data_IF_629011831532
#
_entry.id   IF_629011831532
#
_cell.length_a   1.000
_cell.length_b   1.000
_cell.length_c   1.000
_cell.angle_alpha   90.00
_cell.angle_beta   90.00
_cell.angle_gamma   90.00
#
_symmetry.space_group_name_H-M   'P 1'
#
loop_
_entity.id
_entity.type
_entity.pdbx_description
1 polymer ?
#
# COMPACT_ATOMS: atom_id res chain seq x y z
N UNK A 1 -30.13 -36.57 6.79
CA UNK A 1 -29.88 -35.58 7.87
C UNK A 1 -28.20 -35.57 8.04
N UNK A 2 -27.82 -34.51 7.32
CA UNK A 2 -26.30 -33.83 7.60
C UNK A 2 -26.21 -33.73 9.10
N UNK A 3 -24.98 -33.84 9.27
CA UNK A 3 -24.58 -33.90 11.03
C UNK A 3 -24.44 -31.80 10.97
N UNK A 4 -25.17 -31.56 11.95
CA UNK A 4 -25.21 -29.61 12.20
C UNK A 4 -23.96 -29.53 12.81
N UNK A 5 -23.11 -30.67 12.88
CA UNK A 5 -21.66 -30.59 13.57
C UNK A 5 -20.46 -29.89 12.77
N UNK A 6 -21.20 -31.16 11.41
CA UNK A 6 -20.21 -30.87 10.47
C UNK A 6 -20.52 -29.71 9.38
N UNK A 7 -21.56 -29.28 9.26
CA UNK A 7 -22.10 -27.75 8.57
C UNK A 7 -21.42 -26.87 9.76
N UNK A 8 -21.19 -26.76 10.38
CA UNK A 8 -20.97 -25.96 11.73
C UNK A 8 -19.49 -25.83 11.54
N UNK A 9 -18.71 -26.33 11.42
CA UNK A 9 -17.20 -26.79 11.12
C UNK A 9 -16.85 -26.39 9.28
N UNK A 10 -17.78 -26.34 8.98
CA UNK A 10 -17.20 -26.51 7.19
C UNK A 10 -18.05 -24.92 7.24
N UNK A 11 -18.78 -24.40 7.56
CA UNK A 11 -19.11 -22.58 7.58
C UNK A 11 -18.11 -22.14 7.83
N UNK A 12 -17.97 -22.33 9.23
CA UNK A 12 -16.46 -21.88 10.61
C UNK A 12 -15.51 -21.57 9.63
N UNK A 13 -14.94 -22.49 8.55
CA UNK A 13 -13.74 -22.71 7.98
C UNK A 13 -13.69 -21.73 6.37
N UNK A 14 -14.77 -21.77 6.08
CA UNK A 14 -15.09 -21.06 5.17
C UNK A 14 -15.28 -19.83 5.49
N UNK A 15 -15.79 -19.21 6.32
CA UNK A 15 -15.60 -18.01 6.66
C UNK A 15 -14.39 -17.19 6.86
N UNK A 16 -13.46 -18.16 7.60
CA UNK A 16 -12.08 -17.90 8.09
C UNK A 16 -11.45 -17.64 6.93
N UNK A 17 -11.66 -18.98 5.96
CA UNK A 17 -10.64 -18.70 4.51
C UNK A 17 -11.31 -17.28 3.73
N UNK A 18 -12.45 -16.48 3.97
CA UNK A 18 -12.71 -15.59 3.13
C UNK A 18 -12.24 -14.32 3.54
N UNK A 19 -12.19 -14.61 5.00
CA UNK A 19 -10.99 -13.29 5.59
C UNK A 19 -10.15 -13.27 5.41
N UNK A 20 -9.65 -14.09 5.18
CA UNK A 20 -7.71 -14.13 4.97
C UNK A 20 -7.67 -13.64 3.05
N UNK A 21 -8.17 -14.18 2.47
CA UNK A 21 -8.71 -13.77 1.02
C UNK A 21 -8.45 -12.18 0.77
N UNK A 22 -9.35 -12.19 1.43
CA UNK A 22 -10.29 -10.25 1.50
C UNK A 22 -8.69 -9.53 1.89
N UNK A 23 -8.28 -9.87 3.12
CA UNK A 23 -7.10 -9.23 3.51
C UNK A 23 -6.11 -9.19 2.83
N UNK A 24 -5.61 -10.40 2.44
CA UNK A 24 -4.68 -10.56 1.31
C UNK A 24 -4.61 -9.34 0.37
N UNK A 25 -5.90 -9.29 -0.64
CA UNK A 25 -6.42 -8.56 -1.10
C UNK A 25 -6.05 -6.91 -0.91
N UNK A 26 -6.88 -6.80 0.19
CA UNK A 26 -6.65 -5.53 0.60
C UNK A 26 -5.09 -4.93 1.25
N UNK A 27 -4.37 -6.11 1.73
CA UNK A 27 -2.26 -5.59 1.90
C UNK A 27 -2.00 -5.98 0.28
N UNK A 28 -2.28 -6.35 -0.55
CA UNK A 28 -1.69 -6.50 -2.35
C UNK A 28 -1.95 -4.99 -2.26
N UNK A 29 -3.18 -4.19 -2.85
CA UNK A 29 -3.08 -2.85 -3.20
C UNK A 29 -2.69 -1.87 -2.36
N UNK A 30 -2.52 -1.83 -0.99
CA UNK A 30 -1.76 -1.17 -0.43
C UNK A 30 -0.22 -0.98 -0.44
N UNK A 31 0.58 -2.41 -0.51
CA UNK A 31 1.84 -2.91 -0.81
C UNK A 31 2.10 -2.15 -2.30
N UNK A 32 1.43 -1.88 -3.33
CA UNK A 32 1.53 -1.51 -4.48
C UNK A 32 1.50 -0.06 -4.66
N UNK A 33 0.25 1.00 -3.70
CA UNK A 33 0.41 2.27 -3.69
C UNK A 33 1.58 2.59 -2.75
N UNK A 34 2.36 2.08 -1.60
CA UNK A 34 3.28 2.12 -0.91
C UNK A 34 4.35 1.98 -1.80
N UNK A 35 5.20 1.05 -2.43
CA UNK A 35 6.28 1.13 -3.63
C UNK A 35 5.93 2.43 -4.58
N UNK A 36 5.04 2.89 -5.18
CA UNK A 36 4.94 3.70 -5.90
C UNK A 36 4.84 4.99 -5.09
N UNK A 37 4.63 5.31 -4.10
CA UNK A 37 5.06 6.43 -3.42
C UNK A 37 6.50 6.67 -2.87
N UNK A 38 6.54 5.75 -2.29
CA UNK A 38 8.05 5.60 -2.02
C UNK A 38 8.98 5.44 -2.70
N UNK A 39 8.99 5.42 -3.94
CA UNK A 39 9.87 5.44 -5.65
C UNK A 39 9.85 7.03 -5.65
N UNK A 40 8.35 7.62 -5.52
CA UNK A 40 8.35 9.10 -5.96
C UNK A 40 8.94 9.73 -4.77
N UNK A 41 8.70 9.54 -3.51
CA UNK A 41 9.35 10.09 -2.71
C UNK A 41 10.92 9.99 -2.52
N UNK A 42 11.39 9.10 -2.98
CA UNK A 42 12.76 8.80 -3.52
C UNK A 42 13.48 9.60 -4.21
N UNK A 43 12.37 10.23 -5.57
CA UNK A 43 12.86 11.13 -6.47
C UNK A 43 12.85 12.30 -6.23
N UNK A 44 11.53 12.51 -5.47
CA UNK A 44 11.61 13.91 -4.92
C UNK A 44 12.72 14.42 -4.34
N UNK A 45 12.90 13.53 -2.83
CA UNK A 45 14.19 13.72 -2.02
C UNK A 45 15.67 13.55 -2.84
N UNK A 46 16.03 13.17 -4.11
CA UNK A 46 17.13 13.06 -4.68
C UNK A 46 16.69 14.26 -5.13
N UNK A 47 16.10 15.27 -6.27
CA UNK A 47 16.45 16.32 -6.63
C UNK A 47 16.10 18.01 -5.54
N UNK A 48 15.42 17.65 -4.46
CA UNK A 48 15.86 18.44 -3.36
C UNK A 48 17.00 18.57 -2.86
N UNK A 49 17.57 17.31 -2.57
CA UNK A 49 19.08 16.99 -2.02
C UNK A 49 20.10 18.10 -3.06
N UNK A 50 19.58 17.43 -4.43
CA UNK A 50 20.88 18.14 -5.49
C UNK A 50 20.09 19.40 -5.98
N UNK A 51 19.24 20.13 -5.75
CA UNK A 51 18.92 21.71 -5.37
C UNK A 51 19.77 22.57 -4.19
N UNK A 52 19.31 21.59 -3.03
CA UNK A 52 20.40 22.32 -1.94
C UNK A 52 22.23 22.48 -2.00
N UNK A 53 22.33 21.55 -2.28
CA UNK A 53 24.10 21.26 -2.46
C UNK A 53 24.47 21.75 -4.24
N UNK A 54 23.46 22.22 -5.01
CA UNK A 54 23.97 22.86 -6.48
C UNK A 54 23.91 24.44 -6.19
N UNK A 55 23.07 24.48 -4.84
CA UNK A 55 22.83 25.95 -4.26
C UNK A 55 21.97 27.09 -5.33
N UNK A 56 20.54 25.92 -6.14
CA UNK A 56 19.70 26.32 -6.90
C UNK A 56 19.22 27.89 -6.26
N UNK A 57 18.60 28.81 -6.76
CA UNK A 57 17.92 29.98 -6.39
C UNK A 57 16.10 29.06 -5.55
N UNK A 58 15.69 29.98 -4.71
CA UNK A 58 14.01 29.51 -4.39
C UNK A 58 13.48 29.55 -5.58
N UNK A 59 12.50 29.09 -5.69
CA UNK A 59 11.94 27.70 -4.59
C UNK A 59 12.48 26.39 -5.17
N UNK A 60 12.30 25.77 -3.62
CA UNK A 60 12.73 24.41 -4.48
C UNK A 60 11.73 23.42 -4.69
N UNK A 61 12.38 22.48 -5.51
CA UNK A 61 11.33 21.33 -6.24
C UNK A 61 10.11 20.77 -5.67
N UNK A 62 8.64 21.08 -6.31
CA UNK A 62 7.92 20.79 -5.22
C UNK A 62 7.99 19.72 -4.99
N UNK A 63 6.79 19.24 -3.94
CA UNK A 63 6.43 17.62 -3.83
C UNK A 63 5.65 16.99 -5.07
N UNK A 64 5.48 15.80 -5.46
CA UNK A 64 4.79 14.86 -6.74
C UNK A 64 3.25 14.99 -5.95
N UNK A 65 2.62 15.88 -6.93
CA UNK A 65 0.94 15.79 -6.87
C UNK A 65 0.14 14.37 -6.09
N UNK A 66 0.46 13.57 -6.83
CA UNK A 66 0.22 12.22 -6.77
C UNK A 66 0.53 11.64 -4.94
N UNK A 67 1.34 11.99 -4.03
CA UNK A 67 2.47 11.38 -3.46
C UNK A 67 0.93 11.61 -2.31
N UNK A 68 0.84 10.06 -1.69
CA UNK A 68 -0.16 9.86 -1.36
C UNK A 68 -2.11 9.58 -1.48
N UNK A 69 -2.14 9.84 -2.88
CA UNK A 69 -3.17 9.87 -3.02
C UNK A 69 -3.60 8.55 -3.72
#
# INVERSE_FOLDING_TARGET
>A
MSDPILIAIVTALAVVLAAIVAGMVTLAIALVRWHADNRRLWLWNRQLVDHIYRGLPPPPPPPPAELFD
#
